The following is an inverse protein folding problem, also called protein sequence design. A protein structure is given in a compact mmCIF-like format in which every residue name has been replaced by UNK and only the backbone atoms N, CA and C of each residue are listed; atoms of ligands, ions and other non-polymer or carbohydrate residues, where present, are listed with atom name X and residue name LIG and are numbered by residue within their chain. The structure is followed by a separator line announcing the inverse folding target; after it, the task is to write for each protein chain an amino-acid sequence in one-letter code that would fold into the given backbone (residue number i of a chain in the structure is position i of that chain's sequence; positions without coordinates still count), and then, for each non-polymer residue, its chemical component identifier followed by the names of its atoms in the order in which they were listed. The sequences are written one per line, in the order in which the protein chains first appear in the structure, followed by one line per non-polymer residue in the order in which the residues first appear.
data_IF_500382365212
#
_entry.id   IF_500382365212
#
_cell.length_a   1.000
_cell.length_b   1.000
_cell.length_c   1.000
_cell.angle_alpha   90.00
_cell.angle_beta   90.00
_cell.angle_gamma   90.00
#
_symmetry.space_group_name_H-M   'P 1'
#
loop_
_entity.id
_entity.type
_entity.pdbx_description
1 polymer ?
#
# COMPACT_ATOMS: atom_id res chain seq x y z
N UNK A 1 28.27 5.22 16.40
CA UNK A 1 29.03 4.05 16.85
C UNK A 1 29.46 3.95 18.39
N UNK A 2 28.59 3.49 19.04
CA UNK A 2 29.03 3.33 20.59
C UNK A 2 29.74 2.22 20.74
N UNK A 3 31.50 2.50 21.06
CA UNK A 3 32.02 1.67 21.19
C UNK A 3 31.50 0.47 22.15
N UNK A 4 31.30 -0.67 21.72
CA UNK A 4 31.68 -1.74 23.37
C UNK A 4 32.75 -2.05 23.70
N UNK A 5 32.86 -0.94 25.02
CA UNK A 5 34.30 -0.72 25.85
C UNK A 5 34.31 -2.21 26.80
N UNK A 6 34.63 -3.19 25.53
CA UNK A 6 35.37 -4.16 26.11
C UNK A 6 36.80 -4.12 27.13
N UNK A 7 36.92 -4.23 28.46
CA UNK A 7 38.10 -3.79 28.48
C UNK A 7 38.94 -5.02 28.82
N UNK A 8 39.56 -5.46 28.19
CA UNK A 8 40.44 -6.47 27.89
C UNK A 8 41.48 -6.76 29.34
N UNK A 9 41.73 -5.49 29.55
CA UNK A 9 42.89 -5.49 30.57
C UNK A 9 42.49 -5.62 31.69
N UNK A 10 41.10 -4.98 32.25
CA UNK A 10 40.33 -5.86 33.39
C UNK A 10 39.98 -7.27 33.55
N UNK A 11 39.55 -7.54 32.37
CA UNK A 11 39.18 -9.10 31.99
C UNK A 11 40.35 -9.77 32.36
N UNK A 12 41.36 -9.58 31.56
CA UNK A 12 42.68 -10.30 31.71
C UNK A 12 42.87 -10.05 33.24
N UNK A 13 43.38 -9.28 33.83
CA UNK A 13 43.58 -9.26 35.62
C UNK A 13 42.58 -10.09 36.16
N UNK A 14 40.97 -10.16 35.75
CA UNK A 14 40.06 -11.05 36.75
C UNK A 14 40.35 -12.62 36.05
N UNK A 15 41.18 -13.06 34.84
CA UNK A 15 41.13 -14.15 35.23
C UNK A 15 42.30 -14.87 35.71
N UNK A 16 43.64 -13.76 35.40
CA UNK A 16 44.76 -13.76 35.97
C UNK A 16 44.40 -14.30 37.83
N UNK A 17 43.91 -13.76 38.29
CA UNK A 17 43.54 -13.54 39.86
C UNK A 17 42.43 -14.94 40.27
N UNK A 18 42.28 -15.50 39.35
CA UNK A 18 41.20 -16.71 39.41
C UNK A 18 41.45 -17.49 39.23
N UNK A 19 43.34 -17.62 39.31
CA UNK A 19 44.23 -18.73 38.43
C UNK A 19 44.21 -18.93 36.95
N UNK A 20 43.83 -18.58 36.37
CA UNK A 20 44.11 -18.75 35.04
C UNK A 20 45.71 -18.18 34.77
N UNK A 21 46.40 -19.32 34.23
CA UNK A 21 47.64 -18.89 33.62
C UNK A 21 47.56 -17.62 33.03
N UNK A 22 48.83 -16.58 32.77
CA UNK A 22 48.72 -15.95 31.96
C UNK A 22 48.39 -16.02 30.35
N UNK A 23 49.34 -17.03 29.71
CA UNK A 23 48.89 -17.19 28.43
C UNK A 23 47.49 -17.82 28.00
N UNK A 24 46.58 -17.98 28.99
CA UNK A 24 45.59 -18.55 28.63
C UNK A 24 44.55 -17.21 28.84
N UNK A 25 44.47 -16.82 29.72
CA UNK A 25 43.94 -15.20 29.86
C UNK A 25 44.03 -14.39 28.42
N UNK A 26 45.32 -14.41 27.68
CA UNK A 26 45.81 -13.79 26.22
C UNK A 26 44.80 -14.33 25.41
N UNK A 27 44.36 -15.49 25.06
CA UNK A 27 43.58 -16.15 24.34
C UNK A 27 42.19 -15.97 24.59
N UNK A 28 41.65 -16.17 26.00
CA UNK A 28 40.59 -15.72 25.90
C UNK A 28 39.91 -14.54 25.90
N UNK A 29 41.02 -13.22 25.95
CA UNK A 29 41.02 -11.70 25.12
C UNK A 29 40.49 -11.97 23.98
N UNK A 30 41.88 -12.71 23.08
CA UNK A 30 41.23 -12.53 21.59
C UNK A 30 40.59 -12.83 20.77
N UNK A 31 39.90 -14.32 21.49
CA UNK A 31 38.89 -15.03 21.17
C UNK A 31 37.42 -14.10 21.49
N UNK A 32 37.66 -13.50 22.63
CA UNK A 32 35.69 -12.66 23.35
C UNK A 32 36.46 -11.58 22.58
N UNK A 33 37.12 -10.29 22.39
CA UNK A 33 37.30 -9.49 21.65
C UNK A 33 37.09 -9.66 19.99
N UNK A 34 37.37 -11.12 19.55
CA UNK A 34 36.60 -11.52 18.19
C UNK A 34 35.15 -11.45 18.23
N UNK A 35 34.81 -12.07 19.25
CA UNK A 35 33.37 -12.51 19.22
C UNK A 35 32.10 -10.99 19.51
N UNK A 36 33.21 -10.36 20.52
CA UNK A 36 32.24 -8.93 21.01
C UNK A 36 32.38 -7.65 19.19
N UNK A 37 33.69 -7.83 18.42
CA UNK A 37 33.83 -7.09 17.29
C UNK A 37 33.57 -7.62 16.56
N UNK A 38 33.22 -8.36 15.92
CA UNK A 38 33.33 -9.16 14.73
C UNK A 38 31.63 -10.09 14.54
N UNK A 39 31.18 -10.20 15.91
CA UNK A 39 29.97 -11.32 15.33
C UNK A 39 28.74 -10.99 15.88
N UNK A 40 29.04 -9.83 17.19
CA UNK A 40 28.13 -9.68 17.81
C UNK A 40 27.10 -7.95 17.05
N UNK A 41 25.48 -8.16 16.68
CA UNK A 41 25.43 -6.58 16.63
C UNK A 41 25.18 -5.73 17.80
N UNK A 42 25.36 -4.47 17.24
CA UNK A 42 25.18 -3.34 18.66
C UNK A 42 23.87 -3.34 18.81
N UNK A 43 23.11 -2.96 20.34
CA UNK A 43 21.66 -2.24 20.32
C UNK A 43 21.54 -0.93 18.78
N UNK A 44 22.34 -0.52 18.95
CA UNK A 44 22.22 0.91 17.79
C UNK A 44 22.06 0.13 16.42
N UNK A 45 22.58 -0.56 16.18
CA UNK A 45 22.19 -1.59 14.85
C UNK A 45 20.94 -1.70 14.82
N UNK A 46 20.36 -2.58 16.05
CA UNK A 46 19.29 -3.26 15.58
C UNK A 46 17.97 -2.25 15.89
N UNK A 47 18.89 -1.09 16.72
CA UNK A 47 17.57 -0.14 16.39
C UNK A 47 17.28 1.14 15.12
N UNK A 48 18.57 1.20 14.39
CA UNK A 48 18.55 1.84 13.00
C UNK A 48 18.01 0.79 12.23
N UNK A 49 18.09 -0.72 12.57
CA UNK A 49 17.34 -1.43 11.52
C UNK A 49 15.75 -1.47 11.75
N UNK A 50 15.50 -1.15 13.10
CA UNK A 50 13.91 -1.17 13.53
C UNK A 50 13.32 0.19 12.82
N UNK A 51 14.17 1.59 13.30
CA UNK A 51 13.82 2.82 12.39
C UNK A 51 13.89 2.31 11.28
N UNK A 52 14.34 2.00 9.93
CA UNK A 52 14.20 1.44 9.03
C UNK A 52 13.03 0.85 8.42
N UNK A 53 12.92 -0.65 8.96
CA UNK A 53 11.60 -0.93 8.88
C UNK A 53 10.33 -0.63 9.15
N UNK A 54 10.35 0.27 10.20
CA UNK A 54 8.91 1.14 10.50
C UNK A 54 8.78 2.48 9.70
N UNK A 55 10.11 2.97 8.39
CA UNK A 55 10.02 3.83 8.01
C UNK A 55 9.67 3.31 6.67
N UNK A 56 10.05 2.14 6.35
CA UNK A 56 9.70 1.29 5.06
C UNK A 56 8.27 0.96 4.82
N UNK A 57 7.93 0.13 6.07
CA UNK A 57 6.82 -0.32 6.33
C UNK A 57 5.62 0.68 6.27
N UNK A 58 5.57 2.23 6.74
CA UNK A 58 4.74 3.53 7.09
C UNK A 58 4.72 4.06 5.78
N UNK A 59 5.84 3.64 5.13
CA UNK A 59 5.95 4.33 3.39
C UNK A 59 5.51 3.41 2.66
N UNK A 60 5.38 1.97 2.28
CA UNK A 60 4.38 1.14 1.31
C UNK A 60 2.67 1.00 1.83
N UNK A 61 2.80 1.30 3.37
CA UNK A 61 1.26 1.56 3.88
C UNK A 61 0.73 2.11 3.29
N UNK A 62 1.04 4.14 3.24
CA UNK A 62 0.68 5.08 2.89
C UNK A 62 0.47 5.09 0.97
N UNK A 63 1.79 4.59 0.22
CA UNK A 63 1.37 4.53 -1.05
C UNK A 63 0.24 3.26 -1.64
N UNK A 64 0.25 1.93 -0.88
CA UNK A 64 -0.70 1.61 -1.19
C UNK A 64 -2.51 1.94 -0.95
N UNK A 65 -2.61 2.07 0.61
CA UNK A 65 -4.08 3.27 0.71
C UNK A 65 -4.01 4.84 -0.67
N UNK A 66 -3.17 5.42 -1.02
CA UNK A 66 -3.32 6.43 -1.83
C UNK A 66 -3.48 5.96 -2.99
N UNK A 67 -3.14 4.74 -3.71
CA UNK A 67 -3.29 4.18 -4.90
C UNK A 67 -4.80 3.24 -4.88
N UNK A 68 -5.33 3.11 -3.69
CA UNK A 68 -6.64 2.40 -3.45
C UNK A 68 -7.81 3.55 -3.47
N UNK A 69 -6.97 4.95 -2.71
CA UNK A 69 -8.21 6.10 -2.99
C UNK A 69 -8.81 6.59 -4.51
N UNK A 70 -7.40 6.33 -4.96
CA UNK A 70 -7.39 6.53 -6.52
C UNK A 70 -8.14 5.57 -7.48
N UNK A 71 -7.97 4.43 -7.40
CA UNK A 71 -9.04 3.50 -7.79
C UNK A 71 -10.32 3.57 -7.46
N UNK A 72 -10.41 3.87 -6.10
CA UNK A 72 -11.81 4.09 -5.94
C UNK A 72 -12.44 5.37 -6.17
N UNK A 73 -11.69 6.29 -6.55
CA UNK A 73 -12.07 7.35 -7.32
C UNK A 73 -12.44 7.28 -8.63
N UNK A 74 -11.68 6.47 -9.58
CA UNK A 74 -11.81 6.15 -10.97
C UNK A 74 -13.09 5.35 -10.48
N UNK A 75 -13.08 3.97 -10.27
CA UNK A 75 -14.18 3.04 -10.23
C UNK A 75 -15.55 4.03 -10.07
N UNK A 76 -15.89 5.50 -8.71
CA UNK A 76 -17.01 5.72 -9.00
C UNK A 76 -17.75 6.55 -10.02
N UNK A 77 -16.45 6.97 -10.58
CA UNK A 77 -16.57 8.14 -11.95
C UNK A 77 -16.85 7.57 -12.98
N UNK A 78 -16.65 6.19 -12.93
CA UNK A 78 -16.26 5.02 -13.74
C UNK A 78 -18.14 4.48 -13.84
N UNK A 79 -18.64 4.01 -12.63
CA UNK A 79 -20.32 4.35 -12.52
C UNK A 79 -20.83 5.47 -12.84
N UNK A 80 -20.95 6.51 -12.46
CA UNK A 80 -21.69 7.38 -12.67
C UNK A 80 -21.66 8.29 -14.05
N UNK A 81 -20.41 7.74 -14.64
CA UNK A 81 -20.67 7.92 -16.57
C UNK A 81 -21.60 6.52 -16.85
N UNK A 82 -21.67 5.40 -16.23
CA UNK A 82 -22.42 4.33 -16.81
C UNK A 82 -23.54 4.84 -16.61
N UNK A 83 -24.35 5.34 -15.41
CA UNK A 83 -25.55 5.85 -15.10
C UNK A 83 -25.58 6.63 -16.37
N UNK A 84 -24.82 8.00 -16.29
CA UNK A 84 -25.20 8.84 -17.45
C UNK A 84 -25.84 8.00 -18.45
N UNK A 85 -25.00 7.40 -19.43
CA UNK A 85 -25.04 6.74 -20.60
C UNK A 85 -26.26 6.15 -20.75
N UNK A 86 -26.56 5.31 -19.35
CA UNK A 86 -28.10 4.20 -19.87
C UNK A 86 -29.44 5.26 -19.61
N UNK A 87 -29.00 6.72 -18.57
CA UNK A 87 -30.00 7.71 -18.86
C UNK A 87 -30.55 8.24 -19.84
N UNK A 88 -29.10 8.24 -20.53
CA UNK A 88 -29.42 8.99 -22.19
C UNK A 88 -29.48 8.00 -23.37
N UNK A 89 -29.52 6.88 -23.13
CA UNK A 89 -30.04 5.64 -24.40
C UNK A 89 -31.32 5.32 -24.34
N UNK A 90 -31.68 5.60 -22.43
CA UNK A 90 -33.30 5.20 -22.39
C UNK A 90 -34.01 6.27 -22.72
N UNK A 91 -33.40 7.73 -22.26
CA UNK A 91 -34.47 8.76 -23.07
C UNK A 91 -34.66 8.75 -24.48
N UNK A 92 -33.32 8.14 -25.19
CA UNK A 92 -33.73 7.98 -26.86
C UNK A 92 -34.47 7.54 -27.07
N UNK A 93 -34.57 5.79 -26.93
CA UNK A 93 -35.50 4.95 -26.89
C UNK A 93 -36.72 5.63 -26.47
N UNK A 94 -37.45 6.03 -25.40
CA UNK A 94 -38.26 6.83 -25.11
C UNK A 94 -39.05 7.71 -25.86
N UNK A 95 -38.28 8.82 -26.86
CA UNK A 95 -38.25 9.66 -27.66
C UNK A 95 -38.87 9.18 -28.54
N UNK A 96 -38.24 8.07 -29.49
CA UNK A 96 -38.31 7.48 -30.86
C UNK A 96 -39.49 6.82 -30.39
N UNK A 97 -39.90 6.25 -29.35
CA UNK A 97 -41.42 5.47 -29.31
C UNK A 97 -42.29 6.63 -29.16
N UNK A 98 -42.14 7.97 -28.46
CA UNK A 98 -43.15 8.97 -28.88
C UNK A 98 -43.27 9.40 -30.05
N UNK A 99 -42.26 9.75 -30.97
CA UNK A 99 -42.62 10.31 -32.51
C UNK A 99 -42.93 8.96 -33.16
N UNK A 100 -42.91 8.09 -32.93
CA UNK A 100 -43.88 6.86 -33.54
C UNK A 100 -45.37 7.03 -33.27
N UNK A 101 -46.06 7.33 -32.34
CA UNK A 101 -47.05 6.65 -31.55
C UNK A 101 -47.54 8.68 -31.81
N UNK A 102 -47.30 9.10 -32.12
CA UNK A 102 -47.81 10.58 -32.43
C UNK A 102 -47.85 10.71 -33.79
N UNK A 103 -47.01 9.57 -34.49
CA UNK A 103 -46.77 9.78 -36.21
C UNK A 103 -48.27 8.68 -36.26
N UNK A 104 -48.59 7.51 -35.83
CA UNK A 104 -49.77 6.81 -36.26
C UNK A 104 -50.98 7.80 -35.79
N UNK A 105 -51.36 8.42 -34.76
CA UNK A 105 -51.95 9.37 -34.04
C UNK A 105 -52.63 10.05 -35.00
N UNK A 106 -51.55 10.91 -35.85
CA UNK A 106 -51.52 11.62 -36.82
C UNK A 106 -52.04 10.87 -37.77
N UNK A 107 -51.51 9.87 -38.56
CA UNK A 107 -52.15 9.43 -39.63
C UNK A 107 -53.60 8.50 -39.49
N UNK A 108 -54.42 8.13 -38.67
CA UNK A 108 -55.36 7.46 -38.16
C UNK A 108 -55.96 8.51 -38.36
N UNK A 109 -55.96 9.96 -38.01
CA UNK A 109 -56.84 10.93 -37.93
C UNK A 109 -57.24 11.71 -39.11
N UNK A 110 -56.26 11.87 -40.20
CA UNK A 110 -56.06 11.95 -41.20
C UNK A 110 -57.31 10.61 -42.26
N UNK A 111 -56.99 9.69 -41.63
CA UNK A 111 -57.90 8.11 -42.22
C UNK A 111 -59.36 8.77 -42.12
N UNK A 112 -59.21 9.20 -40.68
CA UNK A 112 -60.53 9.46 -39.91
C UNK A 112 -61.23 10.21 -40.54
N UNK A 113 -60.79 11.16 -41.25
CA UNK A 113 -61.06 12.59 -41.60
C UNK A 113 -61.57 12.18 -43.32
N UNK A 114 -60.96 11.49 -43.99
CA UNK A 114 -61.01 11.03 -45.45
C UNK A 114 -62.31 10.39 -45.38
N UNK A 115 -62.33 9.55 -44.53
CA UNK A 115 -63.86 8.48 -44.22
C UNK A 115 -65.16 9.29 -44.18
N UNK A 116 -64.95 10.38 -43.56
CA UNK A 116 -66.43 10.74 -43.28
C UNK A 116 -66.42 12.11 -44.35
N UNK A 117 -65.65 12.46 -45.33
CA UNK A 117 -65.69 12.98 -46.51
C UNK A 117 -66.19 12.69 -47.61
N UNK A 118 -66.51 11.14 -48.21
CA UNK A 118 -67.18 10.14 -48.74
C UNK A 118 -68.42 10.12 -48.93
#
# INVERSE_FOLDING_TARGET
MTEIIFDALKFKKSLESSGVPPKQAEKHIEIMSLIINSKLTTKEDLKTLEISIRHDTNSEFTAVRSEMKSEFAVVRAEMANLKNEIIIEVGKLLDRKLTIAIGIIAALDIIFKLSVLR
#
